data_IF_069418438188
#
_entry.id   IF_069418438188
#
_cell.length_a   1.000
_cell.length_b   1.000
_cell.length_c   1.000
_cell.angle_alpha   90.00
_cell.angle_beta   90.00
_cell.angle_gamma   90.00
#
_symmetry.space_group_name_H-M   'P 1'
#
loop_
_entity.id
_entity.type
_entity.pdbx_description
1 polymer ?
#
# COMPACT_ATOMS: atom_id res chain seq x y z
N UNK A 1 9.76 1.84 -23.14
CA UNK A 1 8.84 0.73 -21.90
C UNK A 1 7.09 1.21 -22.25
N UNK A 2 6.55 0.55 -21.99
CA UNK A 2 5.36 0.52 -22.39
C UNK A 2 4.02 0.20 -21.04
N UNK A 3 3.89 1.41 -20.71
CA UNK A 3 3.59 2.19 -19.27
C UNK A 3 2.84 0.75 -18.58
N UNK A 4 1.81 -0.42 -19.42
CA UNK A 4 1.46 -1.42 -18.91
C UNK A 4 2.28 -2.38 -17.90
N UNK A 5 3.47 -2.39 -18.47
CA UNK A 5 4.58 -3.35 -17.81
C UNK A 5 5.27 -2.65 -17.03
N UNK A 6 5.11 -1.59 -16.71
CA UNK A 6 6.45 -1.01 -15.78
C UNK A 6 6.91 -1.60 -14.60
N UNK A 7 5.88 -2.04 -13.82
CA UNK A 7 6.13 -2.68 -12.72
C UNK A 7 6.54 -4.16 -13.01
N UNK A 8 6.31 -5.03 -13.60
CA UNK A 8 7.05 -6.06 -14.36
C UNK A 8 8.37 -5.82 -14.45
N UNK A 9 8.69 -4.62 -15.60
CA UNK A 9 10.31 -4.59 -16.00
C UNK A 9 10.99 -3.81 -15.04
N UNK A 10 10.55 -3.26 -13.81
CA UNK A 10 11.20 -2.55 -12.85
C UNK A 10 11.72 -3.44 -11.53
N UNK A 11 10.88 -4.87 -11.54
CA UNK A 11 11.31 -6.22 -10.90
C UNK A 11 12.40 -6.78 -11.55
N UNK A 12 11.76 -6.77 -12.64
CA UNK A 12 12.92 -7.85 -13.42
C UNK A 12 14.33 -7.54 -13.57
N UNK A 13 14.52 -5.71 -13.69
CA UNK A 13 15.52 -4.96 -13.74
C UNK A 13 16.55 -5.24 -12.19
N UNK A 14 16.06 -5.34 -11.48
CA UNK A 14 16.10 -5.79 -10.06
C UNK A 14 16.41 -6.84 -9.73
N UNK A 15 15.69 -8.10 -10.63
CA UNK A 15 15.62 -9.33 -10.38
C UNK A 15 14.94 -9.85 -9.34
N UNK A 16 14.14 -9.10 -8.97
CA UNK A 16 13.09 -9.26 -7.46
C UNK A 16 12.32 -11.20 -7.70
N UNK A 17 12.32 -11.31 -7.41
CA UNK A 17 11.06 -12.76 -7.48
C UNK A 17 10.01 -12.26 -6.71
N UNK A 18 8.92 -12.62 -6.46
CA UNK A 18 7.81 -13.28 -5.38
C UNK A 18 6.64 -14.12 -5.70
N UNK A 19 6.18 -14.88 -4.61
CA UNK A 19 5.71 -16.01 -4.23
C UNK A 19 4.05 -15.25 -3.72
N UNK A 20 2.78 -15.20 -4.91
CA UNK A 20 2.03 -14.86 -4.33
C UNK A 20 1.10 -16.22 -3.65
N UNK A 21 0.32 -16.11 -2.72
CA UNK A 21 -0.36 -17.22 -2.10
C UNK A 21 -1.96 -16.92 -2.25
N UNK A 22 -2.99 -17.86 -2.72
CA UNK A 22 -4.24 -17.32 -3.17
C UNK A 22 -4.44 -16.12 -3.94
N UNK A 23 -3.94 -16.23 -4.94
CA UNK A 23 -3.70 -14.75 -5.86
C UNK A 23 -5.29 -15.08 -6.65
N UNK A 24 -5.98 -16.37 -6.75
CA UNK A 24 -8.00 -16.38 -7.06
C UNK A 24 -8.09 -15.72 -6.24
N UNK A 25 -8.37 -15.30 -5.36
CA UNK A 25 -9.06 -14.17 -4.15
C UNK A 25 -9.35 -12.77 -4.79
N UNK A 26 -8.09 -12.33 -5.96
CA UNK A 26 -8.36 -11.27 -6.15
C UNK A 26 -9.68 -11.03 -7.49
N UNK A 27 -10.58 -10.26 -6.81
CA UNK A 27 -11.87 -9.84 -7.77
C UNK A 27 -11.74 -9.49 -9.27
N UNK A 28 -11.74 -10.13 -10.33
CA UNK A 28 -11.48 -10.08 -11.68
C UNK A 28 -12.58 -8.34 -11.99
N UNK A 29 -13.61 -8.42 -11.32
CA UNK A 29 -13.88 -6.80 -11.86
C UNK A 29 -14.86 -6.38 -10.26
N UNK A 30 -15.41 -5.40 -10.59
CA UNK A 30 -16.17 -4.62 -9.43
C UNK A 30 -15.38 -4.00 -8.62
N UNK A 31 -15.93 -3.38 -7.65
CA UNK A 31 -15.72 -1.90 -6.68
C UNK A 31 -14.36 -2.89 -5.37
N UNK A 32 -13.43 -3.21 -5.56
CA UNK A 32 -12.19 -3.22 -5.15
C UNK A 32 -11.12 -2.78 -4.37
N UNK A 33 -10.73 -2.84 -3.35
CA UNK A 33 -9.87 -2.07 -2.12
C UNK A 33 -8.85 -3.27 -1.96
N UNK A 34 -7.43 -3.01 -2.13
CA UNK A 34 -6.08 -3.84 -1.55
C UNK A 34 -6.03 -3.05 0.15
N UNK A 35 -5.86 -3.63 0.71
CA UNK A 35 -5.40 -2.89 2.11
C UNK A 35 -4.19 -3.80 2.56
N UNK A 36 -3.29 -3.37 2.54
CA UNK A 36 -1.84 -3.93 2.80
C UNK A 36 -1.10 -3.30 4.32
N UNK A 37 -0.30 -4.17 4.41
CA UNK A 37 0.69 -3.78 5.36
C UNK A 37 2.57 -3.31 4.40
N UNK A 38 2.93 -2.59 5.19
CA UNK A 38 4.11 -1.68 4.49
C UNK A 38 5.36 -1.95 4.65
N UNK A 39 5.91 -3.41 4.75
CA UNK A 39 7.53 -3.59 5.65
C UNK A 39 8.29 -2.97 5.04
N UNK A 40 8.44 -3.08 3.20
CA UNK A 40 9.87 -2.92 2.47
C UNK A 40 9.59 -1.47 1.94
N UNK A 41 8.26 -0.50 1.81
CA UNK A 41 8.02 0.60 1.60
C UNK A 41 8.16 0.60 -0.36
N UNK A 42 8.94 1.02 -1.38
CA UNK A 42 8.73 0.97 -2.58
C UNK A 42 8.45 -0.33 -3.19
N UNK A 43 9.03 -1.24 -2.68
CA UNK A 43 9.27 -2.80 -3.57
C UNK A 43 7.57 -3.66 -2.58
N UNK A 44 7.16 -3.28 -1.93
CA UNK A 44 5.57 -3.65 -1.70
C UNK A 44 4.55 -2.47 -2.51
N UNK A 45 4.91 -1.35 -3.03
CA UNK A 45 4.01 -0.83 -4.10
C UNK A 45 4.55 -1.58 -5.43
N UNK A 46 5.47 -1.46 -5.74
CA UNK A 46 6.18 -2.18 -7.26
C UNK A 46 5.30 -3.93 -7.61
N UNK A 47 5.59 -4.91 -6.24
CA UNK A 47 5.12 -6.18 -6.03
C UNK A 47 3.47 -6.11 -6.32
N UNK A 48 2.97 -5.31 -5.28
CA UNK A 48 1.06 -5.20 -5.56
C UNK A 48 0.51 -4.85 -6.82
N UNK A 49 1.76 -4.03 -7.25
CA UNK A 49 1.19 -2.85 -8.08
C UNK A 49 0.75 -3.95 -9.49
N UNK A 50 2.37 -4.52 -9.77
CA UNK A 50 2.57 -5.75 -10.70
C UNK A 50 1.61 -6.56 -10.43
N UNK A 51 1.60 -7.63 -9.51
CA UNK A 51 0.38 -8.67 -9.10
C UNK A 51 -1.29 -8.05 -9.78
N UNK A 52 -1.60 -7.01 -9.14
CA UNK A 52 -3.23 -6.31 -9.51
C UNK A 52 -2.67 -6.40 -11.36
N UNK A 53 -1.91 -5.34 -11.65
CA UNK A 53 -1.97 -4.66 -12.91
C UNK A 53 -2.23 -6.03 -14.26
N UNK A 54 -1.67 -7.11 -13.72
CA UNK A 54 -1.45 -8.37 -14.72
C UNK A 54 -3.41 -9.06 -14.75
N UNK A 55 -3.93 -8.73 -13.63
CA UNK A 55 -5.47 -9.19 -13.51
C UNK A 55 -6.50 -8.13 -13.95
N UNK A 56 -6.01 -6.69 -13.55
CA UNK A 56 -7.04 -5.97 -13.54
C UNK A 56 -6.31 -4.58 -14.03
N UNK A 57 -7.11 -4.08 -15.31
CA UNK A 57 -6.48 -2.58 -15.81
C UNK A 57 -6.87 -1.55 -15.60
N UNK A 58 -7.80 -1.72 -14.11
CA UNK A 58 -8.84 -0.15 -14.00
C UNK A 58 -8.29 0.15 -12.54
N UNK A 59 -6.99 -0.79 -12.23
CA UNK A 59 -6.39 -0.36 -10.98
C UNK A 59 -6.01 1.38 -10.77
N UNK A 60 -5.66 1.80 -9.93
CA UNK A 60 -5.22 3.32 -9.15
C UNK A 60 -4.42 2.88 -7.67
N UNK A 61 -3.33 3.69 -7.76
CA UNK A 61 -2.87 3.60 -6.44
C UNK A 61 -2.77 4.56 -5.57
N UNK A 62 -3.46 4.52 -4.32
CA UNK A 62 -2.99 5.77 -3.19
C UNK A 62 -1.33 5.61 -2.91
N UNK A 63 -0.96 7.08 -3.46
CA UNK A 63 0.90 6.85 -3.01
C UNK A 63 0.72 8.31 -2.77
N UNK A 64 2.34 8.40 -1.84
CA UNK A 64 2.76 9.57 -1.38
C UNK A 64 3.29 10.50 -2.99
N UNK A 65 2.36 12.10 -2.62
CA UNK A 65 3.05 12.41 -3.91
C UNK A 65 4.49 13.10 -4.34
N UNK A 66 5.26 12.80 -3.47
CA UNK A 66 6.57 12.65 -3.97
C UNK A 66 7.42 11.75 -4.79
N UNK A 67 6.15 10.23 -4.42
CA UNK A 67 6.34 8.93 -5.92
C UNK A 67 5.94 9.52 -7.07
N UNK A 68 4.50 11.03 -7.25
CA UNK A 68 4.13 11.46 -8.04
C UNK A 68 4.97 11.74 -9.65
N UNK A 69 5.90 12.12 -9.54
CA UNK A 69 6.55 12.90 -10.59
C UNK A 69 6.96 11.26 -11.42
N UNK A 70 6.90 10.31 -11.31
CA UNK A 70 7.21 9.13 -12.71
C UNK A 70 6.22 9.28 -13.52
N UNK A 71 6.63 9.83 -14.87
CA UNK A 71 5.75 10.10 -15.53
C UNK A 71 4.78 9.19 -16.50
N UNK A 72 5.48 7.62 -16.77
CA UNK A 72 5.18 6.86 -16.86
C UNK A 72 3.88 6.16 -16.17
N UNK A 73 3.78 6.45 -14.80
CA UNK A 73 2.92 6.02 -13.33
C UNK A 73 2.01 6.94 -13.45
N UNK A 74 2.19 7.95 -13.75
CA UNK A 74 1.13 8.99 -13.46
C UNK A 74 -0.42 9.04 -13.28
N UNK A 75 -0.93 8.03 -14.78
CA UNK A 75 -2.37 7.94 -14.96
C UNK A 75 -2.45 6.80 -13.85
N UNK A 76 -2.47 6.10 -13.26
CA UNK A 76 -2.68 5.23 -12.18
C UNK A 76 -2.19 5.23 -10.34
N UNK A 77 -2.18 6.37 -10.40
CA UNK A 77 -1.45 7.05 -9.27
C UNK A 77 -2.73 8.45 -8.47
N UNK A 78 -2.98 7.78 -7.42
CA UNK A 78 -3.68 9.36 -6.49
C UNK A 78 -2.93 9.84 -5.52
N UNK A 79 -2.04 10.29 -5.59
CA UNK A 79 -1.19 11.54 -4.70
C UNK A 79 -2.33 11.89 -3.73
N UNK A 80 -1.22 11.81 -2.78
CA UNK A 80 -1.37 12.05 -1.14
C UNK A 80 -0.40 12.24 -0.39
N UNK A 81 -0.46 14.07 0.19
CA UNK A 81 0.61 14.54 1.43
C UNK A 81 0.68 14.26 2.69
N UNK A 82 1.40 14.08 3.18
CA UNK A 82 1.61 13.89 4.40
C UNK A 82 2.28 14.97 5.10
N UNK A 83 1.53 16.27 4.84
CA UNK A 83 1.43 17.52 6.04
C UNK A 83 0.57 17.74 6.16
N UNK A 84 0.47 18.42 7.29
CA UNK A 84 -0.42 19.87 8.08
C UNK A 84 -1.09 21.08 7.79
N UNK A 85 -0.67 21.31 6.85
CA UNK A 85 -0.86 22.57 5.88
C UNK A 85 -2.29 22.38 5.28
N UNK A 86 -2.85 23.52 5.32
CA UNK A 86 -4.17 23.72 4.70
C UNK A 86 -4.35 23.54 3.54
N UNK A 87 -4.27 23.83 2.40
CA UNK A 87 -3.32 23.14 1.19
C UNK A 87 -2.79 21.19 1.25
N UNK A 88 -2.40 20.82 2.08
CA UNK A 88 -2.29 19.07 1.89
C UNK A 88 -3.75 18.90 2.28
N UNK A 89 -4.25 19.70 2.65
CA UNK A 89 -5.88 18.72 3.52
C UNK A 89 -6.94 19.07 2.56
N UNK A 90 -6.88 20.27 1.85
CA UNK A 90 -7.48 19.93 0.45
C UNK A 90 -7.11 19.12 -0.42
N UNK A 91 -5.72 18.97 -0.76
CA UNK A 91 -5.14 18.30 -2.14
C UNK A 91 -5.80 16.85 -1.36
N UNK A 92 -5.41 16.22 -0.40
CA UNK A 92 -6.09 14.84 -0.01
C UNK A 92 -7.90 14.72 0.20
N UNK A 93 -8.14 15.92 0.36
CA UNK A 93 -9.63 16.17 0.05
C UNK A 93 -9.99 15.31 -1.44
N UNK A 94 -9.45 15.92 -2.35
CA UNK A 94 -9.47 15.65 -3.81
C UNK A 94 -9.06 14.26 -4.21
N UNK A 95 -7.69 13.94 -3.66
CA UNK A 95 -7.47 12.18 -3.96
C UNK A 95 -8.57 11.47 -3.00
N UNK A 96 -8.90 11.67 -2.18
CA UNK A 96 -9.51 10.81 -1.32
C UNK A 96 -11.63 10.88 -2.37
N UNK A 97 -11.71 12.25 -2.94
CA UNK A 97 -13.09 11.70 -3.83
C UNK A 97 -12.74 11.41 -5.28
N UNK A 98 -11.48 11.33 -5.68
CA UNK A 98 -10.76 10.59 -6.71
C UNK A 98 -11.50 9.31 -6.24
N UNK A 99 -10.44 8.52 -5.43
CA UNK A 99 -10.52 6.97 -4.68
C UNK A 99 -11.94 6.79 -4.67
N UNK A 100 -13.26 7.28 -3.98
CA UNK A 100 -14.39 7.06 -3.91
C UNK A 100 -14.81 7.25 -5.46
N UNK A 101 -15.12 7.81 -5.81
CA UNK A 101 -15.39 7.83 -7.56
C UNK A 101 -14.94 6.69 -8.06
N UNK A 102 -13.82 6.64 -8.70
CA UNK A 102 -13.43 5.69 -8.77
C UNK A 102 -14.03 4.43 -8.14
N UNK A 103 -13.87 3.74 -7.16
CA UNK A 103 -14.24 2.53 -6.35
C UNK A 103 -16.01 2.60 -6.64
N UNK A 104 -16.25 3.56 -6.73
CA UNK A 104 -18.24 3.66 -6.91
C UNK A 104 -18.34 3.01 -8.48
N UNK A 105 -17.16 3.74 -9.68
CA UNK A 105 -17.83 3.63 -11.11
C UNK A 105 -16.64 1.77 -10.94
N UNK A 106 -16.45 1.15 -10.08
CA UNK A 106 -16.18 -0.44 -10.33
C UNK A 106 -14.90 -0.57 -10.15
N UNK A 107 -13.95 0.55 -10.20
CA UNK A 107 -12.90 0.45 -10.05
C UNK A 107 -11.79 0.00 -8.94
N UNK A 108 -10.26 -0.80 -8.90
CA UNK A 108 -9.71 -1.19 -7.81
C UNK A 108 -8.85 -0.36 -7.49
N UNK A 109 -8.66 -0.20 -6.14
CA UNK A 109 -7.67 0.75 -5.18
C UNK A 109 -6.64 -0.26 -4.59
N UNK A 110 -5.26 0.09 -4.55
CA UNK A 110 -4.43 0.16 -4.05
C UNK A 110 -3.60 0.33 -2.84
N UNK A 111 -4.07 0.08 -1.65
CA UNK A 111 -3.41 1.19 -0.53
C UNK A 111 -2.25 0.57 0.39
N UNK A 112 -1.78 1.21 1.23
CA UNK A 112 -0.83 1.31 2.05
C UNK A 112 -1.68 2.23 3.29
N UNK A 113 -2.35 1.67 4.49
CA UNK A 113 -3.31 2.54 5.18
C UNK A 113 -2.15 3.42 6.11
N UNK A 114 -1.09 2.60 6.61
CA UNK A 114 -0.42 3.30 7.21
C UNK A 114 0.34 4.38 6.74
N UNK A 115 0.54 4.56 5.48
CA UNK A 115 1.13 5.93 4.96
C UNK A 115 2.72 5.84 5.29
N UNK A 116 3.55 4.87 6.03
CA UNK A 116 4.69 5.12 6.16
C UNK A 116 4.99 3.59 6.49
N UNK A 117 6.71 3.33 6.41
CA UNK A 117 6.99 1.77 6.39
C UNK A 117 7.00 2.22 7.80
N UNK A 118 6.95 0.20 7.94
CA UNK A 118 7.41 -0.20 9.06
C UNK A 118 8.65 -0.17 9.79
N UNK A 119 8.56 0.35 11.34
CA UNK A 119 9.90 0.80 12.28
C UNK A 119 9.85 -0.06 13.60
N UNK A 120 10.87 0.18 13.86
CA UNK A 120 10.99 -0.32 15.00
C UNK A 120 10.59 0.49 15.87
N UNK A 121 10.29 0.47 17.63
CA UNK A 121 10.49 1.45 17.89
C UNK A 121 11.92 1.75 19.16
N UNK A 122 12.21 0.05 18.96
CA UNK A 122 13.60 0.22 19.73
C UNK A 122 14.63 -1.28 19.21
N UNK A 123 15.95 -0.95 18.93
CA UNK A 123 16.89 -1.66 18.18
C UNK A 123 16.92 -2.58 18.02
N UNK A 124 15.84 -3.40 19.47
CA UNK A 124 15.81 -5.11 19.20
C UNK A 124 14.49 -5.26 18.49
N UNK A 125 13.74 -4.66 18.60
CA UNK A 125 12.32 -4.47 18.27
C UNK A 125 11.73 -5.05 17.04
N UNK A 126 11.10 -6.11 16.66
CA UNK A 126 10.35 -6.06 15.41
C UNK A 126 9.59 -5.19 15.41
N UNK A 127 9.80 -4.13 13.74
CA UNK A 127 9.43 -3.33 12.77
C UNK A 127 7.84 -3.65 13.23
N UNK A 128 7.10 -2.86 13.42
CA UNK A 128 5.92 -2.26 13.53
C UNK A 128 5.27 -1.53 12.58
N UNK A 129 4.13 -1.25 11.86
CA UNK A 129 3.74 -0.43 11.39
C UNK A 129 3.03 0.57 12.13
N UNK A 130 3.16 1.93 11.66
CA UNK A 130 2.29 2.98 12.68
C UNK A 130 0.68 2.69 12.63
N UNK A 131 -0.06 3.20 13.50
CA UNK A 131 -2.24 3.19 13.10
C UNK A 131 -2.14 3.17 12.15
N UNK A 132 -3.18 2.64 11.50
CA UNK A 132 -3.77 3.00 9.87
C UNK A 132 -4.18 4.22 10.18
N UNK A 133 -3.95 5.21 9.08
CA UNK A 133 -5.07 6.16 9.18
C UNK A 133 -6.51 6.71 8.58
N UNK A 134 -7.02 7.22 9.05
CA UNK A 134 -8.67 7.07 9.32
C UNK A 134 -9.16 7.34 8.09
N UNK A 135 -8.50 8.09 6.61
CA UNK A 135 -8.47 8.11 4.96
C UNK A 135 -9.13 6.72 4.70
N UNK A 136 -8.70 5.71 5.53
CA UNK A 136 -8.98 4.47 4.29
C UNK A 136 -10.41 4.11 4.96
N UNK A 137 -10.79 4.22 5.82
CA UNK A 137 -11.71 3.86 6.49
C UNK A 137 -13.11 4.83 6.26
N UNK A 138 -12.86 6.03 5.56
CA UNK A 138 -13.74 7.24 4.96
C UNK A 138 -13.75 6.63 3.45
N UNK A 139 -12.92 6.42 3.01
CA UNK A 139 -12.72 5.77 1.60
C UNK A 139 -14.14 4.79 1.29
N UNK A 140 -13.53 3.70 2.38
CA UNK A 140 -14.27 2.23 2.27
C UNK A 140 -15.90 2.69 2.91
N UNK A 141 -16.28 3.61 3.90
CA UNK A 141 -17.88 3.73 3.98
C UNK A 141 -17.93 4.21 3.26
N UNK A 142 -17.67 5.45 2.24
CA UNK A 142 -18.36 6.18 1.18
C UNK A 142 -18.32 4.92 -0.08
N UNK A 143 -17.69 4.30 -0.24
CA UNK A 143 -18.06 3.30 -1.67
C UNK A 143 -18.41 2.02 -1.89
N UNK A 144 -18.05 1.33 -0.53
CA UNK A 144 -18.69 0.19 -0.22
C UNK A 144 -18.02 -1.22 -1.26
N UNK A 145 -16.78 -0.92 -0.96
CA UNK A 145 -16.22 -1.79 -1.73
C UNK A 145 -15.55 -3.53 -1.29
N UNK A 146 -15.34 -4.41 -2.72
CA UNK A 146 -14.93 -5.52 -1.87
C UNK A 146 -13.10 -5.38 -1.05
N UNK A 147 -13.10 -5.50 0.18
CA UNK A 147 -11.85 -5.65 0.59
C UNK A 147 -11.25 -6.32 1.31
N UNK A 148 -10.09 -6.55 0.48
CA UNK A 148 -8.87 -7.71 0.35
C UNK A 148 -7.88 -7.28 0.81
N UNK A 149 -7.52 -8.08 1.99
CA UNK A 149 -6.11 -7.96 3.01
C UNK A 149 -5.35 -8.83 2.54
N UNK A 150 -4.01 -8.00 2.44
CA UNK A 150 -2.31 -8.30 1.92
C UNK A 150 -1.76 -8.05 3.19
N UNK A 151 -0.95 -9.54 2.74
CA UNK A 151 -0.13 -9.45 3.96
C UNK A 151 1.82 -9.86 2.98
N UNK A 152 2.34 -9.22 3.35
CA UNK A 152 3.92 -8.71 2.67
C UNK A 152 5.02 -9.30 4.28
N UNK A 153 5.17 -10.29 4.10
CA UNK A 153 6.18 -11.05 5.11
C UNK A 153 7.70 -10.54 4.76
N UNK A 154 8.55 -10.13 6.09
CA UNK A 154 9.60 -9.66 5.93
C UNK A 154 9.56 -8.41 6.49
N UNK A 155 11.35 -7.74 6.90
CA UNK A 155 11.67 -6.05 7.14
C UNK A 155 12.49 -5.90 6.47
N UNK A 156 12.66 -4.16 6.44
CA UNK A 156 13.92 -3.44 6.01
C UNK A 156 14.86 -3.94 6.65
N UNK A 157 16.00 -3.60 6.39
CA UNK A 157 17.38 -3.73 6.74
C UNK A 157 17.46 -3.23 8.36
N UNK A 158 18.38 -3.85 9.42
CA UNK A 158 18.88 -2.97 10.59
C UNK A 158 19.25 -2.09 10.62
N UNK A 159 20.20 -1.10 9.48
CA UNK A 159 20.32 -0.05 9.66
C UNK A 159 19.30 0.86 8.85
N UNK A 160 17.67 0.42 8.31
CA UNK A 160 16.88 1.42 7.82
C UNK A 160 16.67 1.52 9.45
N UNK A 161 16.56 0.46 10.16
CA UNK A 161 15.56 0.83 11.56
C UNK A 161 16.51 1.37 12.04
N UNK A 162 17.55 1.46 12.17
CA UNK A 162 18.24 2.38 13.00
C UNK A 162 18.55 3.28 12.92
N UNK A 163 18.56 3.63 11.33
CA UNK A 163 18.96 5.35 11.30
C UNK A 163 17.21 6.00 11.31
N UNK A 164 16.03 5.42 11.34
CA UNK A 164 14.98 5.85 11.30
C UNK A 164 14.38 6.16 12.80
N UNK A 165 15.03 5.37 13.86
CA UNK A 165 15.30 5.64 15.36
C UNK A 165 15.58 7.07 15.42
N UNK A 166 16.78 7.64 14.52
CA UNK A 166 17.13 9.31 14.49
C UNK A 166 16.94 10.53 13.98
N UNK A 167 16.70 10.04 12.53
CA UNK A 167 16.23 10.80 11.77
C UNK A 167 15.79 10.36 10.67
N UNK A 168 13.55 10.95 10.47
CA UNK A 168 13.06 10.08 9.76
C UNK A 168 13.77 10.67 8.08
N UNK A 169 14.14 12.22 7.77
CA UNK A 169 14.76 12.24 6.53
C UNK A 169 16.07 11.68 6.03
N UNK A 170 16.61 11.13 6.76
CA UNK A 170 17.93 10.06 6.38
C UNK A 170 17.52 8.78 6.11
N UNK A 171 16.38 8.51 6.78
CA UNK A 171 15.58 7.49 6.10
C UNK A 171 14.87 6.94 5.11
N UNK A 172 14.22 8.36 4.77
CA UNK A 172 13.85 8.58 3.64
C UNK A 172 14.79 8.67 2.88
N UNK A 173 16.38 8.74 2.62
CA UNK A 173 17.24 9.00 1.68
C UNK A 173 17.57 7.37 1.46
N UNK A 174 17.76 6.91 2.50
CA UNK A 174 18.02 5.06 2.50
C UNK A 174 16.62 4.13 1.56
N UNK A 175 15.58 4.71 1.61
CA UNK A 175 14.66 4.18 0.30
C UNK A 175 15.30 3.22 -0.53
N UNK A 176 15.86 4.05 -1.33
CA UNK A 176 16.39 3.14 -2.59
C UNK A 176 17.49 2.40 -2.41
N UNK A 177 18.23 2.42 -1.63
CA UNK A 177 19.66 1.28 -0.56
C UNK A 177 18.71 0.46 -0.26
N UNK A 178 17.55 0.49 0.07
CA UNK A 178 16.99 -0.52 0.91
C UNK A 178 16.52 -1.70 -0.46
N UNK A 179 15.84 -0.93 -1.20
CA UNK A 179 15.62 -1.11 -2.66
C UNK A 179 16.54 -1.96 -3.34
N UNK A 180 17.74 -1.79 -3.75
CA UNK A 180 19.13 -2.12 -4.34
C UNK A 180 19.45 -3.60 -3.42
N UNK A 181 19.31 -3.42 -2.08
CA UNK A 181 19.51 -4.09 -1.29
C UNK A 181 18.76 -5.65 -1.33
N UNK A 182 17.62 -5.56 -1.85
CA UNK A 182 16.58 -6.36 -2.02
C UNK A 182 17.11 -7.02 -3.59
N UNK A 183 17.78 -6.27 -3.98
CA UNK A 183 17.89 -7.12 -5.41
C UNK A 183 18.64 -8.97 -5.14
N UNK A 184 18.39 -9.36 -5.88
CA UNK A 184 18.23 -11.05 -6.44
C UNK A 184 17.32 -11.72 -4.74
N UNK A 185 16.95 -11.12 -4.01
CA UNK A 185 16.32 -11.99 -3.01
C UNK A 185 14.86 -12.34 -3.98
N UNK A 186 14.10 -13.31 -3.47
CA UNK A 186 12.30 -13.68 -3.17
C UNK A 186 11.74 -13.54 -2.08
N UNK A 187 10.19 -12.68 -2.07
CA UNK A 187 9.40 -12.16 -1.78
C UNK A 187 7.98 -13.08 -1.51
N UNK A 188 7.19 -13.23 -0.35
CA UNK A 188 6.13 -14.11 -0.10
C UNK A 188 4.75 -12.85 -0.03
N UNK A 189 3.97 -13.03 -0.45
CA UNK A 189 2.96 -12.11 -0.47
C UNK A 189 1.45 -13.29 -0.42
N UNK A 190 0.99 -12.94 0.59
CA UNK A 190 -0.60 -13.50 1.00
C UNK A 190 -1.73 -12.46 0.81
N UNK A 191 -2.62 -13.29 -0.29
CA UNK A 191 -3.72 -12.51 -0.46
C UNK A 191 -4.93 -12.91 0.00
N UNK A 192 -5.60 -12.71 1.05
CA UNK A 192 -6.98 -13.06 2.16
C UNK A 192 -8.38 -13.23 1.05
N UNK A 193 -9.07 -13.40 1.67
CA UNK A 193 -10.57 -13.59 1.15
C UNK A 193 -11.09 -12.18 1.62
N UNK A 194 -12.01 -11.74 0.60
CA UNK A 194 -13.32 -10.56 0.80
C UNK A 194 -13.09 -10.59 2.45
N UNK A 195 -13.55 -9.58 3.19
CA UNK A 195 -13.73 -9.65 3.99
C UNK A 195 -15.41 -9.24 4.29
N UNK A 196 -16.00 -10.01 4.73
CA UNK A 196 -17.44 -10.08 4.57
C UNK A 196 -18.25 -9.54 5.73
N UNK A 197 -17.78 -9.63 6.84
CA UNK A 197 -18.41 -9.30 8.25
C UNK A 197 -18.08 -8.13 8.78
N UNK A 198 -17.50 -7.04 8.07
CA UNK A 198 -17.24 -5.60 8.89
C UNK A 198 -18.31 -4.96 8.86
N UNK A 199 -18.66 -4.54 10.08
CA UNK A 199 -19.96 -3.78 10.37
C UNK A 199 -19.74 -2.45 10.09
N UNK A 200 -19.39 -2.30 9.10
CA UNK A 200 -18.93 -0.63 8.30
C UNK A 200 -19.23 0.54 9.09
N UNK A 201 -20.95 -0.04 9.23
CA UNK A 201 -21.68 1.51 9.13
C UNK A 201 -21.86 1.88 10.52
N UNK A 202 -21.57 1.24 11.21
CA UNK A 202 -21.54 1.50 13.07
C UNK A 202 -20.60 2.27 13.17
N UNK A 203 -19.30 1.48 12.62
CA UNK A 203 -17.85 1.96 12.96
C UNK A 203 -17.66 3.57 12.51
N UNK A 204 -16.75 4.23 13.55
CA UNK A 204 -15.77 4.87 13.15
C UNK A 204 -15.12 4.93 11.48
N UNK A 205 -14.60 5.90 11.36
CA UNK A 205 -13.12 5.87 10.28
C UNK A 205 -11.78 5.20 11.01
N UNK A 206 -11.72 5.48 12.27
CA UNK A 206 -10.43 5.17 12.94
C UNK A 206 -10.95 3.22 13.17
N UNK A 207 -12.22 3.30 13.76
CA UNK A 207 -12.16 2.30 14.28
C UNK A 207 -12.05 0.97 12.62
N UNK A 208 -12.60 0.94 11.61
CA UNK A 208 -12.45 0.54 10.15
C UNK A 208 -11.12 0.50 10.48
N UNK A 209 -10.37 1.15 10.45
CA UNK A 209 -8.60 1.39 10.26
C UNK A 209 -7.99 0.40 11.25
N UNK A 210 -8.27 0.45 12.32
CA UNK A 210 -7.38 -0.34 13.33
C UNK A 210 -8.28 -1.68 12.93
N UNK A 211 -9.70 -1.55 12.70
CA UNK A 211 -9.65 -3.53 12.41
C UNK A 211 -9.44 -4.15 11.54
N UNK A 212 -9.27 -2.91 10.15
CA UNK A 212 -8.27 -3.74 9.20
C UNK A 212 -7.20 -3.81 9.34
N UNK A 213 -6.12 -3.13 10.29
CA UNK A 213 -4.98 -2.94 10.49
C UNK A 213 -4.58 -4.91 11.21
N UNK A 214 -5.50 -4.97 12.53
CA UNK A 214 -5.76 -6.03 13.10
C UNK A 214 -5.82 -7.42 12.27
N UNK A 215 -6.94 -7.30 11.27
CA UNK A 215 -7.19 -7.80 10.46
C UNK A 215 -5.62 -9.13 9.78
N UNK A 216 -4.76 -8.30 9.01
CA UNK A 216 -3.77 -7.70 8.41
C UNK A 216 -2.82 -8.44 9.28
N UNK A 217 -2.47 -7.76 10.19
CA UNK A 217 -1.16 -8.63 11.53
C UNK A 217 -1.81 -9.83 11.70
N UNK A 218 -2.58 -10.96 11.66
CA UNK A 218 -2.52 -11.84 12.14
C UNK A 218 -2.86 -12.65 10.96
N UNK A 219 -3.06 -12.66 9.88
CA UNK A 219 -2.29 -13.46 8.52
C UNK A 219 -0.93 -13.91 8.86
N UNK A 220 -1.08 -15.23 8.71
CA UNK A 220 0.12 -16.08 9.28
C UNK A 220 0.52 -16.82 7.56
#
# INVERSE_FOLDING_TARGET
LNDKNFWDEALKILNIKYHVNNIENIPLYGPTIFVANHPFGILDGLILSSIVSNIRDDYKILINNELSKIDHIKEYLFPIKFGNKKEDVIFNISSKNKSINHLKNGGCLITFPSGEVATSKFIFDQPNERKWKPLIGSIIKKSEPKIIPVKFFGQNSKLFQFVGFFNNNLRRALFIRELLNKKNETFEVQIEKSIENLNIKDLSNHEISDNLKSIVDKIN
#
